data_IF_818701709235
#
_entry.id   IF_818701709235
#
_cell.length_a   1.000
_cell.length_b   1.000
_cell.length_c   1.000
_cell.angle_alpha   90.00
_cell.angle_beta   90.00
_cell.angle_gamma   90.00
#
_symmetry.space_group_name_H-M   'P 1'
#
loop_
_entity.id
_entity.type
_entity.pdbx_description
1 polymer ?
#
# COMPACT_ATOMS: atom_id res chain seq x y z
N UNK A 1 2.36 17.54 -6.74
CA UNK A 1 2.36 17.10 -5.72
C UNK A 1 3.03 17.88 -3.93
N UNK A 2 2.84 17.56 -2.96
CA UNK A 2 3.59 17.93 -2.21
C UNK A 2 4.17 17.04 -1.24
N UNK A 3 5.54 16.66 -1.06
CA UNK A 3 6.07 15.82 -0.07
C UNK A 3 6.28 16.14 1.45
N UNK A 4 6.07 15.57 2.31
CA UNK A 4 6.09 15.87 3.91
C UNK A 4 6.60 14.97 4.47
N UNK A 5 6.80 14.87 5.37
CA UNK A 5 7.29 14.46 6.61
C UNK A 5 6.83 14.43 7.84
N UNK A 6 6.38 13.05 8.73
CA UNK A 6 6.53 13.23 9.94
C UNK A 6 6.89 12.47 10.74
N UNK A 7 7.34 12.55 12.55
CA UNK A 7 7.94 11.67 13.33
C UNK A 7 7.04 10.80 13.42
N UNK A 8 6.24 10.54 13.40
CA UNK A 8 4.92 8.88 13.63
C UNK A 8 4.74 8.12 12.23
N UNK A 9 4.51 9.05 10.97
CA UNK A 9 3.97 8.49 9.89
C UNK A 9 5.27 8.26 8.83
N UNK A 10 6.38 8.71 9.29
CA UNK A 10 7.17 9.18 7.96
C UNK A 10 7.39 9.90 6.57
N UNK A 11 7.15 9.60 5.76
CA UNK A 11 6.66 10.07 3.90
C UNK A 11 5.33 10.51 4.36
N UNK A 12 4.68 11.61 4.10
CA UNK A 12 3.24 11.97 4.01
C UNK A 12 3.29 12.49 2.51
N UNK A 13 2.55 12.23 1.44
CA UNK A 13 1.86 12.82 0.32
C UNK A 13 1.07 13.63 0.38
N UNK A 14 0.92 14.73 -0.16
CA UNK A 14 -0.38 16.11 -0.14
C UNK A 14 -0.63 16.29 -1.36
N UNK A 15 -1.90 16.78 -1.78
CA UNK A 15 -2.41 16.87 -3.07
C UNK A 15 -1.45 16.92 -4.69
N UNK A 16 -1.82 14.88 -4.61
CA UNK A 16 -0.97 14.37 -5.41
C UNK A 16 -2.38 14.48 -6.51
N UNK A 17 -1.65 15.14 -7.87
CA UNK A 17 -2.56 15.35 -8.96
C UNK A 17 -1.85 14.92 -10.46
N UNK A 18 -2.37 14.65 -11.22
CA UNK A 18 -2.11 14.11 -12.81
C UNK A 18 -2.35 15.13 -13.44
N UNK A 19 -1.55 16.04 -14.37
CA UNK A 19 -1.55 16.53 -15.46
C UNK A 19 -1.84 15.91 -17.10
N UNK A 20 -3.16 16.63 -16.97
CA UNK A 20 -3.64 15.94 -17.95
C UNK A 20 -4.18 16.95 -19.17
N UNK A 21 -2.97 17.48 -19.67
CA UNK A 21 -2.89 18.63 -21.10
C UNK A 21 -2.98 19.64 -20.21
N UNK A 22 -3.81 20.93 -20.00
CA UNK A 22 -3.69 21.80 -19.42
C UNK A 22 -4.67 21.27 -17.85
N UNK A 23 -4.93 20.82 -17.37
CA UNK A 23 -5.94 20.26 -16.58
C UNK A 23 -4.90 19.68 -15.53
N UNK A 24 -4.96 19.46 -13.96
CA UNK A 24 -4.48 19.40 -13.28
C UNK A 24 -5.26 18.59 -12.27
N UNK A 25 -5.73 17.35 -12.38
CA UNK A 25 -6.42 16.77 -11.91
C UNK A 25 -6.03 16.02 -10.89
N UNK A 26 -6.72 16.22 -9.76
CA UNK A 26 -6.79 15.51 -8.34
C UNK A 26 -7.04 13.85 -8.05
N UNK A 27 -6.51 13.49 -7.07
CA UNK A 27 -6.35 12.13 -6.40
C UNK A 27 -6.40 12.09 -5.70
N UNK A 28 -5.92 12.59 -4.45
CA UNK A 28 -5.31 12.53 -3.41
C UNK A 28 -4.97 13.80 -2.69
N UNK A 29 -5.50 14.19 -1.93
CA UNK A 29 -5.67 15.42 -0.92
C UNK A 29 -4.31 15.16 0.00
N UNK A 30 -4.65 13.73 1.00
CA UNK A 30 -3.32 13.45 1.98
C UNK A 30 -3.25 12.02 1.83
N UNK A 31 -1.67 11.36 1.42
CA UNK A 31 -2.05 9.82 1.63
C UNK A 31 -0.36 9.62 2.38
N UNK A 32 -0.66 8.67 3.25
CA UNK A 32 0.57 8.13 4.62
C UNK A 32 0.42 6.82 4.89
N UNK A 33 1.13 5.85 5.15
CA UNK A 33 0.77 4.70 6.56
C UNK A 33 0.91 5.03 7.87
N UNK A 34 -0.53 5.00 7.72
CA UNK A 34 -1.40 5.07 9.38
C UNK A 34 -1.10 4.69 10.84
N UNK A 35 -1.03 3.14 10.18
CA UNK A 35 -0.51 1.82 11.21
C UNK A 35 0.12 0.74 10.78
N UNK A 36 1.29 0.31 11.53
CA UNK A 36 2.11 -1.08 11.38
C UNK A 36 1.81 -1.58 12.49
N UNK A 37 1.37 -3.01 12.37
CA UNK A 37 1.26 -3.51 13.82
C UNK A 37 2.12 -5.02 13.55
N UNK A 38 2.80 -5.35 14.40
CA UNK A 38 3.73 -6.74 13.98
C UNK A 38 3.27 -7.73 15.31
N UNK A 39 2.02 -8.58 15.04
CA UNK A 39 1.93 -9.92 16.29
C UNK A 39 2.74 -10.98 15.92
N UNK A 40 3.06 -11.35 17.02
CA UNK A 40 4.20 -13.10 16.85
C UNK A 40 3.00 -13.77 17.55
N UNK A 41 3.36 -15.20 16.84
CA UNK A 41 2.51 -16.17 16.68
C UNK A 41 3.06 -17.03 18.15
N UNK A 42 4.13 -17.04 18.74
CA UNK A 42 4.51 -17.71 19.53
C UNK A 42 3.85 -17.65 20.91
N UNK A 43 3.31 -18.65 21.40
CA UNK A 43 2.50 -18.24 22.52
C UNK A 43 3.83 -18.96 24.30
N UNK A 44 4.87 -18.68 23.65
CA UNK A 44 5.65 -19.15 25.03
C UNK A 44 5.82 -17.76 25.69
N UNK A 45 6.49 -18.15 26.58
CA UNK A 45 6.58 -16.99 27.80
C UNK A 45 7.13 -15.89 27.19
N UNK A 46 8.33 -15.92 26.47
CA UNK A 46 8.99 -14.88 25.75
C UNK A 46 8.82 -14.42 24.89
N UNK A 47 7.61 -14.79 23.93
CA UNK A 47 6.93 -14.06 23.11
C UNK A 47 5.31 -13.66 23.27
N UNK A 48 4.81 -14.38 24.22
CA UNK A 48 2.97 -14.41 23.92
C UNK A 48 2.54 -12.99 24.25
N UNK A 49 3.07 -12.28 24.17
CA UNK A 49 3.07 -10.56 24.69
C UNK A 49 3.70 -9.93 23.44
N UNK A 50 4.35 -10.26 22.82
CA UNK A 50 5.40 -9.80 21.73
C UNK A 50 4.55 -9.39 20.27
N UNK A 51 4.14 -7.72 20.52
CA UNK A 51 3.52 -7.61 19.31
C UNK A 51 3.96 -5.85 19.36
N UNK A 52 4.29 -5.19 18.26
CA UNK A 52 4.80 -3.37 18.01
C UNK A 52 3.55 -3.22 17.30
N UNK A 53 3.34 -1.37 17.60
CA UNK A 53 2.32 -0.72 16.79
C UNK A 53 3.21 0.40 16.10
N UNK A 54 4.46 0.35 14.95
CA UNK A 54 5.45 0.91 15.07
C UNK A 54 5.31 2.20 14.27
N UNK A 55 3.74 2.59 13.84
CA UNK A 55 3.70 4.30 14.16
C UNK A 55 3.04 4.43 15.14
N UNK A 56 1.86 3.93 15.43
CA UNK A 56 1.50 4.51 17.15
C UNK A 56 2.11 4.93 18.27
N UNK A 57 3.14 3.73 18.45
CA UNK A 57 3.83 3.43 19.79
C UNK A 57 5.43 4.02 19.47
N UNK A 58 5.96 3.30 18.37
CA UNK A 58 7.43 4.46 18.11
C UNK A 58 7.57 5.51 17.10
N UNK A 59 6.62 5.92 16.52
CA UNK A 59 6.92 7.02 15.57
C UNK A 59 7.69 6.05 13.90
N UNK A 60 6.75 5.84 12.92
CA UNK A 60 8.27 5.07 12.14
C UNK A 60 8.76 6.34 11.42
N UNK A 61 8.39 7.51 11.68
CA UNK A 61 9.22 8.29 10.76
C UNK A 61 10.59 8.86 11.99
N UNK A 62 9.86 8.84 13.02
CA UNK A 62 11.68 9.01 14.13
C UNK A 62 12.59 7.67 13.95
N UNK A 63 12.37 7.12 13.58
CA UNK A 63 13.01 5.92 12.93
C UNK A 63 13.57 5.66 11.29
N UNK A 64 13.31 6.65 10.86
CA UNK A 64 13.97 6.73 9.44
C UNK A 64 15.19 7.18 9.46
N UNK A 65 15.78 6.39 8.30
CA UNK A 65 17.49 6.32 8.24
C UNK A 65 17.81 7.44 7.26
N UNK A 66 18.90 7.71 7.23
CA UNK A 66 19.86 8.69 6.52
C UNK A 66 20.07 8.16 5.06
N UNK A 67 19.55 8.35 4.26
CA UNK A 67 19.98 7.47 3.00
C UNK A 67 21.22 8.05 2.11
N UNK A 68 22.05 6.67 1.95
CA UNK A 68 23.31 7.15 1.24
C UNK A 68 22.90 6.52 -0.58
N UNK A 69 23.43 7.88 -1.11
CA UNK A 69 23.66 7.32 -2.61
C UNK A 69 24.23 6.24 -3.31
N UNK A 70 24.13 5.11 -3.99
CA UNK A 70 24.87 4.06 -4.47
C UNK A 70 24.59 2.81 -3.20
N UNK A 71 23.92 3.23 -2.12
CA UNK A 71 23.76 2.22 -1.77
C UNK A 71 21.85 1.85 -1.28
N UNK A 72 21.59 3.18 -0.73
CA UNK A 72 19.85 2.60 -0.49
C UNK A 72 19.11 3.30 -2.03
N UNK A 73 19.56 4.08 -2.46
CA UNK A 73 19.09 4.44 -4.19
C UNK A 73 20.50 4.86 -4.98
N UNK A 74 19.88 4.40 -6.48
CA UNK A 74 20.62 4.65 -7.02
C UNK A 74 20.45 5.88 -8.43
N UNK A 75 20.78 6.09 -8.98
CA UNK A 75 20.35 7.26 -10.13
C UNK A 75 20.96 8.81 -9.95
N UNK A 76 19.65 9.47 -10.56
CA UNK A 76 20.01 10.53 -10.43
C UNK A 76 18.87 11.09 -9.28
N UNK A 77 19.28 11.20 -7.95
CA UNK A 77 18.67 11.56 -6.62
C UNK A 77 18.20 12.54 -6.07
N UNK A 78 17.14 12.97 -6.28
CA UNK A 78 16.57 14.38 -4.81
C UNK A 78 16.44 13.61 -3.51
N UNK A 79 17.02 14.54 -2.36
CA UNK A 79 16.48 14.13 -1.37
C UNK A 79 16.15 15.06 -0.57
N UNK A 80 15.04 14.39 0.08
CA UNK A 80 14.48 15.51 1.68
C UNK A 80 15.00 15.36 2.78
N UNK A 81 15.16 16.36 3.38
CA UNK A 81 15.91 15.97 4.93
C UNK A 81 14.29 15.99 5.56
N UNK A 82 14.12 15.09 6.65
CA UNK A 82 13.36 14.71 7.90
C UNK A 82 13.30 15.66 9.21
N UNK A 83 12.67 16.47 9.90
CA UNK A 83 12.83 17.01 10.94
C UNK A 83 11.88 16.27 12.18
N UNK A 84 12.53 15.94 13.32
CA UNK A 84 11.94 15.22 14.36
C UNK A 84 12.15 16.34 15.58
N UNK A 85 12.08 16.03 16.67
CA UNK A 85 11.89 16.10 18.35
C UNK A 85 13.03 15.31 19.05
N UNK A 86 13.75 15.51 20.06
CA UNK A 86 14.63 14.78 20.47
C UNK A 86 13.65 14.84 22.02
N UNK A 87 14.08 13.93 23.23
CA UNK A 87 13.36 13.76 24.36
C UNK A 87 13.68 15.26 25.15
N UNK A 88 14.21 16.04 24.58
CA UNK A 88 14.74 17.29 25.00
C UNK A 88 13.74 18.66 24.48
N UNK A 89 12.97 18.09 23.34
CA UNK A 89 12.22 19.06 22.41
C UNK A 89 12.89 19.81 21.66
N UNK A 90 14.46 19.49 21.33
CA UNK A 90 15.43 20.07 20.89
C UNK A 90 14.94 19.51 19.24
N UNK A 91 15.04 20.39 18.04
CA UNK A 91 15.25 19.83 16.95
C UNK A 91 16.06 18.88 16.27
N UNK A 92 16.08 17.31 15.85
CA UNK A 92 16.63 16.59 15.44
C UNK A 92 16.67 16.50 13.37
N UNK A 93 17.76 16.83 13.16
CA UNK A 93 17.69 16.71 11.33
C UNK A 93 17.82 15.11 11.29
N UNK A 94 16.88 14.65 10.63
CA UNK A 94 17.51 13.27 9.49
C UNK A 94 17.84 13.83 7.89
N UNK A 95 19.36 13.89 8.14
CA UNK A 95 19.37 14.03 6.79
C UNK A 95 19.20 12.99 5.67
N UNK A 96 18.57 13.80 4.50
CA UNK A 96 18.37 12.62 3.28
C UNK A 96 17.25 11.57 3.70
N UNK A 97 16.24 11.81 4.58
CA UNK A 97 15.11 10.90 5.35
C UNK A 97 14.54 10.10 4.00
N UNK A 98 14.04 11.26 2.93
CA UNK A 98 13.70 10.74 2.02
C UNK A 98 14.03 10.70 0.44
N UNK A 99 13.89 10.04 -0.48
CA UNK A 99 14.55 9.64 -1.62
C UNK A 99 13.57 10.14 -2.51
N UNK A 100 13.86 10.73 -3.74
CA UNK A 100 13.37 10.94 -4.87
C UNK A 100 13.99 10.86 -6.08
N UNK A 101 13.36 9.68 -7.04
CA UNK A 101 13.99 9.58 -8.00
C UNK A 101 12.59 8.91 -9.59
N UNK A 102 13.65 8.89 -10.54
CA UNK A 102 13.34 8.32 -11.93
C UNK A 102 13.96 7.08 -12.07
N UNK A 103 12.85 5.83 -12.29
CA UNK A 103 13.84 4.54 -12.71
C UNK A 103 12.88 4.00 -14.24
N UNK A 104 13.47 3.08 -14.84
CA UNK A 104 13.19 2.63 -15.76
C UNK A 104 12.14 0.91 -15.50
N UNK A 105 11.08 1.14 -15.69
CA UNK A 105 10.43 -0.03 -15.26
C UNK A 105 9.86 -1.00 -16.31
N UNK A 106 10.60 -1.21 -17.90
CA UNK A 106 10.40 -2.32 -18.36
C UNK A 106 9.28 -1.72 -19.88
N UNK A 107 8.36 -2.33 -20.28
CA UNK A 107 7.63 -1.99 -21.53
C UNK A 107 6.39 -0.89 -20.65
N UNK A 108 6.38 0.12 -21.01
CA UNK A 108 4.70 0.51 -20.74
C UNK A 108 3.30 0.33 -21.84
N UNK A 109 3.91 -0.12 -23.04
CA UNK A 109 3.11 -0.60 -24.11
C UNK A 109 3.72 -1.20 -25.04
N UNK A 110 3.35 -1.98 -25.87
CA UNK A 110 3.68 -2.69 -26.82
C UNK A 110 2.54 -3.23 -27.77
N UNK A 111 2.63 -3.06 -29.07
CA UNK A 111 1.95 -3.53 -30.39
C UNK A 111 2.55 -3.80 -31.44
N UNK A 112 2.57 -5.34 -31.95
CA UNK A 112 3.03 -5.43 -33.44
C UNK A 112 1.25 -5.45 -34.04
N UNK A 113 1.59 -5.25 -35.34
CA UNK A 113 0.31 -4.74 -36.21
C UNK A 113 1.07 -6.35 -37.63
N UNK A 114 0.26 -7.75 -36.99
CA UNK A 114 0.42 -8.90 -37.55
C UNK A 114 0.44 -8.33 -38.75
N UNK A 115 -0.40 -7.80 -39.72
CA UNK A 115 -0.63 -7.14 -41.35
C UNK A 115 0.62 -7.07 -41.95
N UNK A 116 0.82 -5.90 -40.84
CA UNK A 116 2.01 -5.05 -41.73
C UNK A 116 3.29 -5.43 -40.88
N UNK A 117 3.47 -6.13 -40.00
CA UNK A 117 4.72 -6.79 -39.29
C UNK A 117 5.55 -5.72 -38.42
N UNK A 118 4.81 -4.29 -38.74
CA UNK A 118 5.28 -3.14 -37.95
C UNK A 118 5.21 -3.41 -36.25
N UNK A 119 6.27 -2.65 -35.97
CA UNK A 119 6.07 -2.96 -33.51
C UNK A 119 6.57 -0.97 -33.40
N UNK A 120 5.24 -1.18 -32.12
CA UNK A 120 5.49 -0.09 -31.45
C UNK A 120 5.88 -0.24 -30.05
N UNK A 121 6.36 0.50 -29.57
CA UNK A 121 7.15 0.02 -27.99
C UNK A 121 7.15 1.36 -27.38
N UNK A 122 6.53 1.46 -26.33
CA UNK A 122 7.10 3.06 -24.88
C UNK A 122 7.88 1.64 -23.89
N UNK A 123 8.72 2.64 -22.99
CA UNK A 123 9.00 1.92 -22.12
C UNK A 123 8.51 3.33 -20.94
N UNK A 124 8.35 2.07 -20.15
CA UNK A 124 8.10 2.71 -18.82
C UNK A 124 8.89 3.28 -17.97
N UNK A 125 8.85 4.76 -17.32
CA UNK A 125 9.00 5.36 -16.28
C UNK A 125 8.83 5.56 -15.15
N UNK A 126 8.82 5.09 -14.79
CA UNK A 126 8.38 6.18 -12.77
C UNK A 126 9.20 6.46 -11.90
N UNK A 127 7.75 7.63 -11.08
CA UNK A 127 8.53 8.31 -10.42
C UNK A 127 8.27 7.63 -8.75
N UNK A 128 9.69 7.63 -8.45
CA UNK A 128 9.62 6.33 -6.56
C UNK A 128 10.22 7.49 -5.94
N UNK A 129 9.13 7.75 -4.70
CA UNK A 129 9.12 8.62 -3.33
C UNK A 129 9.18 7.56 -2.29
N UNK A 130 10.33 7.30 -1.71
CA UNK A 130 10.50 6.25 -1.10
C UNK A 130 11.07 6.95 0.67
N UNK A 131 11.24 6.47 1.64
CA UNK A 131 12.22 6.16 2.84
C UNK A 131 11.87 4.88 3.90
N UNK A 132 13.36 4.65 3.80
CA UNK A 132 13.44 3.39 4.58
C UNK A 132 13.81 3.55 6.15
N UNK A 133 12.63 2.87 7.01
CA UNK A 133 13.12 2.49 8.99
C UNK A 133 13.63 1.64 9.28
N UNK A 134 14.42 1.85 10.17
CA UNK A 134 15.32 0.80 10.91
C UNK A 134 14.05 0.63 12.37
N UNK A 135 13.29 -0.53 12.35
CA UNK A 135 12.57 -0.66 13.70
C UNK A 135 13.30 -2.21 14.52
N UNK A 136 14.34 -1.82 15.33
CA UNK A 136 14.82 -2.82 15.86
C UNK A 136 15.98 -3.73 15.26
N UNK A 137 15.87 -4.44 14.60
CA UNK A 137 16.56 -5.29 13.82
C UNK A 137 16.12 -5.46 12.04
N UNK A 138 14.42 -5.08 12.20
CA UNK A 138 14.03 -5.21 11.10
C UNK A 138 14.30 -4.02 9.76
N UNK A 139 14.37 -3.86 8.63
CA UNK A 139 14.60 -2.93 7.81
C UNK A 139 12.99 -2.70 7.37
N UNK A 140 12.80 -1.79 6.87
CA UNK A 140 11.92 -1.30 6.21
C UNK A 140 11.17 -0.50 5.02
N UNK A 141 11.44 -0.46 3.81
CA UNK A 141 11.10 0.67 2.63
C UNK A 141 9.81 0.28 2.55
N UNK A 142 9.56 2.09 2.68
CA UNK A 142 8.10 2.42 1.92
C UNK A 142 8.11 3.13 0.40
N UNK A 143 7.85 2.73 -0.15
CA UNK A 143 7.72 3.51 -1.48
C UNK A 143 6.28 3.32 -2.18
N UNK A 144 6.18 4.85 -2.76
CA UNK A 144 5.36 5.18 -3.49
C UNK A 144 5.83 5.36 -5.03
N UNK A 145 5.38 5.14 -6.29
CA UNK A 145 5.90 4.98 -7.60
C UNK A 145 4.62 5.19 -8.41
N UNK A 146 5.10 5.97 -9.02
CA UNK A 146 3.88 7.07 -10.11
C UNK A 146 4.22 6.69 -11.16
N UNK A 147 3.19 6.21 -12.00
CA UNK A 147 3.54 5.36 -13.35
C UNK A 147 2.85 6.95 -14.82
N UNK A 148 3.76 6.97 -15.58
CA UNK A 148 3.14 7.28 -16.85
C UNK A 148 1.57 7.15 -17.48
N UNK A 149 1.31 6.19 -16.93
CA UNK A 149 -0.06 5.86 -17.43
C UNK A 149 -0.99 6.10 -15.97
N UNK A 150 -0.85 6.92 -15.34
CA UNK A 150 -1.36 7.08 -14.36
C UNK A 150 -1.65 6.32 -13.08
N UNK A 151 -1.31 5.12 -13.00
CA UNK A 151 -0.81 3.80 -11.87
C UNK A 151 -0.68 4.97 -10.80
N UNK A 152 -0.84 3.97 -9.99
CA UNK A 152 -0.05 4.76 -8.22
C UNK A 152 0.39 3.38 -7.67
N UNK A 153 1.38 2.92 -7.60
CA UNK A 153 1.70 1.79 -6.47
C UNK A 153 2.22 1.78 -5.33
N UNK A 154 1.19 1.49 -4.12
CA UNK A 154 2.27 1.40 -2.93
C UNK A 154 2.73 0.14 -2.64
N UNK A 155 3.91 -0.15 -2.00
CA UNK A 155 4.78 -1.08 -1.96
C UNK A 155 5.78 -0.43 -0.85
N UNK A 156 5.86 -2.25 0.17
CA UNK A 156 6.54 -2.06 1.24
C UNK A 156 7.60 -3.47 0.86
N UNK A 157 8.91 -3.28 1.19
CA UNK A 157 10.35 -3.92 1.07
C UNK A 157 10.14 -4.17 2.88
N UNK A 158 10.44 -5.77 2.87
CA UNK A 158 10.61 -5.87 4.44
C UNK A 158 12.02 -6.83 4.35
N UNK A 159 12.88 -6.37 5.22
CA UNK A 159 14.14 -7.18 5.46
C UNK A 159 14.87 -7.01 6.61
N UNK A 160 16.11 -7.01 6.90
CA UNK A 160 16.96 -6.92 7.52
C UNK A 160 17.17 -8.15 8.45
N UNK A 161 17.79 -8.49 9.81
CA UNK A 161 17.94 -9.49 11.17
C UNK A 161 16.57 -10.20 11.68
N UNK A 162 15.94 -11.04 11.17
CA UNK A 162 14.46 -11.60 11.72
C UNK A 162 14.99 -12.13 13.19
N UNK A 163 13.90 -11.75 14.05
CA UNK A 163 14.05 -11.74 15.55
C UNK A 163 13.89 -13.55 15.51
N UNK A 164 15.05 -13.97 16.92
CA UNK A 164 15.58 -14.86 17.43
C UNK A 164 14.91 -14.98 18.40
N UNK A 165 14.97 -16.90 19.09
CA UNK A 165 14.96 -17.14 20.36
C UNK A 165 15.66 -18.22 20.37
N UNK A 166 16.49 -18.67 21.95
CA UNK A 166 17.07 -20.11 21.49
C UNK A 166 16.26 -21.48 21.96
N UNK A 167 16.50 -22.36 21.22
CA UNK A 167 15.81 -24.04 21.53
C UNK A 167 16.56 -24.82 22.13
N UNK A 168 16.48 -25.53 22.98
CA UNK A 168 16.88 -26.72 23.73
C UNK A 168 17.34 -27.98 22.69
N UNK A 169 18.36 -28.71 22.90
CA UNK A 169 18.99 -29.27 21.52
C UNK A 169 18.09 -30.37 20.98
N UNK A 170 17.67 -30.65 19.75
CA UNK A 170 16.71 -31.60 19.69
C UNK A 170 15.02 -31.49 19.68
N UNK A 171 14.74 -30.64 19.97
CA UNK A 171 13.61 -29.50 19.55
C UNK A 171 13.22 -28.83 18.28
N UNK A 172 12.02 -29.30 18.28
CA UNK A 172 11.18 -28.82 16.62
C UNK A 172 10.51 -27.85 16.65
N UNK A 173 10.50 -26.13 16.52
CA UNK A 173 9.56 -26.20 17.34
C UNK A 173 8.08 -25.36 16.32
N UNK A 174 6.77 -25.81 17.02
CA UNK A 174 5.83 -25.18 16.07
C UNK A 174 5.78 -24.11 16.05
N UNK A 175 5.75 -23.58 16.32
CA UNK A 175 5.91 -21.63 16.49
C UNK A 175 6.54 -20.92 15.67
N UNK A 176 7.55 -21.88 14.82
CA UNK A 176 8.65 -20.99 14.20
C UNK A 176 9.54 -21.97 13.58
N UNK A 177 10.65 -21.64 12.94
CA UNK A 177 11.90 -22.46 12.44
C UNK A 177 12.77 -22.25 12.84
N UNK A 178 13.53 -23.28 12.84
CA UNK A 178 15.25 -23.13 13.10
C UNK A 178 15.98 -22.42 12.03
N UNK A 179 16.44 -21.53 11.94
CA UNK A 179 17.12 -20.80 10.91
C UNK A 179 18.56 -21.19 11.32
N UNK A 180 18.98 -21.72 12.63
CA UNK A 180 20.43 -22.06 12.62
C UNK A 180 20.57 -23.59 13.61
N UNK A 181 21.46 -23.74 14.12
CA UNK A 181 21.02 -25.15 15.10
C UNK A 181 20.97 -24.22 16.25
N UNK A 182 19.57 -24.71 17.15
CA UNK A 182 19.43 -24.13 18.45
C UNK A 182 18.98 -22.73 18.36
N UNK A 183 18.65 -22.55 17.33
CA UNK A 183 18.19 -20.70 17.01
C UNK A 183 16.77 -21.34 16.51
N UNK A 184 15.74 -20.42 16.97
CA UNK A 184 14.50 -20.60 16.49
C UNK A 184 14.03 -18.96 15.91
N UNK A 185 13.50 -18.93 14.83
CA UNK A 185 12.74 -17.94 14.56
C UNK A 185 11.32 -17.87 14.51
N UNK A 186 10.00 -17.12 15.21
CA UNK A 186 8.98 -17.37 15.57
C UNK A 186 8.29 -16.70 14.14
N UNK A 187 7.19 -17.33 14.07
CA UNK A 187 6.33 -16.91 12.82
C UNK A 187 5.98 -15.33 13.59
N UNK A 188 5.64 -14.60 12.51
CA UNK A 188 4.97 -13.51 12.54
C UNK A 188 4.11 -13.08 11.57
N UNK A 189 3.27 -11.75 11.76
CA UNK A 189 2.66 -11.02 10.85
C UNK A 189 3.32 -9.32 10.61
N UNK A 190 3.58 -8.37 9.65
CA UNK A 190 3.48 -7.52 9.56
C UNK A 190 2.36 -7.18 8.94
N UNK A 191 1.46 -5.63 9.32
CA UNK A 191 -0.13 -5.41 9.27
C UNK A 191 0.48 -4.16 8.59
N UNK A 192 0.16 -3.34 7.61
CA UNK A 192 0.45 -2.40 7.53
C UNK A 192 -1.16 -1.62 6.88
N UNK A 193 -1.79 -0.03 7.53
CA UNK A 193 -2.87 0.30 7.36
C UNK A 193 -2.12 1.75 6.48
N UNK A 194 -2.57 2.46 5.48
CA UNK A 194 -2.92 3.24 4.68
C UNK A 194 -4.01 3.67 4.45
N UNK A 195 -3.82 4.99 4.91
CA UNK A 195 -4.87 5.94 5.10
C UNK A 195 -4.71 7.01 3.46
N UNK A 196 -5.62 6.87 2.84
CA UNK A 196 -6.05 8.00 1.77
C UNK A 196 -7.16 8.46 1.59
N UNK A 197 -6.91 9.83 2.01
CA UNK A 197 -7.48 10.83 1.86
C UNK A 197 -8.49 11.33 0.40
N UNK A 198 -9.46 10.74 -0.45
CA UNK A 198 -9.43 10.69 -1.98
C UNK A 198 -10.40 11.89 -2.44
N UNK A 199 -9.10 12.40 -3.59
CA UNK A 199 -9.74 13.83 -4.00
C UNK A 199 -10.08 13.34 -5.34
N UNK A 200 -10.77 12.09 -5.80
CA UNK A 200 -10.71 11.72 -7.16
C UNK A 200 -11.53 13.09 -8.35
N UNK A 201 -10.76 13.42 -9.13
CA UNK A 201 -11.59 15.09 -9.95
C UNK A 201 -11.97 15.69 -9.23
N UNK A 202 -12.13 15.69 -7.87
CA UNK A 202 -12.89 16.40 -6.19
C UNK A 202 -13.26 15.89 -5.13
N UNK A 203 -13.61 16.33 -4.29
CA UNK A 203 -13.29 15.70 -2.88
C UNK A 203 -14.55 14.84 -2.59
N UNK A 204 -15.95 14.77 -3.14
CA UNK A 204 -17.16 14.08 -3.04
C UNK A 204 -16.79 13.07 -4.08
N UNK A 205 -16.44 11.89 -3.14
CA UNK A 205 -16.51 10.40 -4.13
C UNK A 205 -17.32 9.67 -3.41
N UNK A 206 -17.73 8.39 -4.09
CA UNK A 206 -17.99 7.00 -3.49
C UNK A 206 -17.41 6.02 -3.73
N UNK A 207 -17.54 4.91 -3.02
CA UNK A 207 -17.10 3.54 -3.17
C UNK A 207 -17.96 2.68 -3.48
N UNK A 208 -17.54 2.14 -4.74
CA UNK A 208 -18.21 0.55 -4.67
C UNK A 208 -17.25 -0.66 -4.95
N UNK A 209 -17.74 -1.91 -4.43
CA UNK A 209 -17.14 -3.19 -4.70
C UNK A 209 -17.61 -3.72 -5.65
N UNK A 210 -16.66 -4.14 -6.97
CA UNK A 210 -16.72 -5.04 -7.95
C UNK A 210 -16.17 -6.24 -7.73
N UNK A 211 -17.15 -7.06 -8.31
CA UNK A 211 -17.10 -9.23 -8.19
C UNK A 211 -17.28 -9.32 -9.73
N UNK A 212 -16.46 -10.21 -10.05
CA UNK A 212 -16.55 -10.78 -10.96
C UNK A 212 -17.45 -11.95 -11.34
N UNK A 213 -18.51 -11.91 -11.60
CA UNK A 213 -19.49 -13.17 -11.51
C UNK A 213 -19.64 -13.87 -12.43
N UNK A 214 -20.38 -15.07 -12.77
CA UNK A 214 -21.19 -15.74 -13.68
C UNK A 214 -22.46 -15.24 -14.08
N UNK A 215 -22.74 -15.30 -15.08
CA UNK A 215 -24.22 -14.31 -15.57
C UNK A 215 -25.40 -15.66 -15.31
N UNK A 216 -26.55 -15.89 -14.68
CA UNK A 216 -27.92 -16.60 -14.83
C UNK A 216 -27.91 -18.06 -15.59
N UNK A 217 -28.06 -18.90 -15.06
CA UNK A 217 -28.04 -20.24 -16.17
C UNK A 217 -29.38 -19.53 -17.26
N UNK A 218 -30.26 -18.97 -17.42
CA UNK A 218 -31.36 -18.72 -17.82
C UNK A 218 -30.80 -17.81 -19.02
N UNK A 219 -29.75 -16.90 -18.86
CA UNK A 219 -29.52 -15.88 -19.78
C UNK A 219 -27.64 -16.53 -20.54
N UNK A 220 -27.73 -17.52 -20.10
CA UNK A 220 -26.50 -17.80 -20.78
C UNK A 220 -25.97 -19.73 -20.96
N UNK A 221 -27.01 -19.48 -22.19
CA UNK A 221 -27.14 -20.86 -23.06
C UNK A 221 -25.78 -21.62 -23.20
N UNK A 222 -24.49 -21.13 -23.20
CA UNK A 222 -23.11 -21.56 -23.59
C UNK A 222 -22.39 -21.62 -22.41
N UNK A 223 -22.74 -21.36 -21.34
CA UNK A 223 -21.96 -21.48 -19.89
C UNK A 223 -20.79 -20.44 -19.95
N UNK A 224 -20.86 -19.67 -20.79
CA UNK A 224 -19.42 -19.01 -20.86
C UNK A 224 -19.31 -17.40 -20.52
N UNK A 225 -20.83 -16.64 -20.13
CA UNK A 225 -20.83 -15.06 -19.85
C UNK A 225 -20.51 -15.23 -18.06
N UNK A 226 -20.04 -13.95 -18.38
CA UNK A 226 -19.72 -13.37 -16.68
C UNK A 226 -19.68 -12.05 -16.99
N UNK A 227 -19.86 -11.34 -15.62
CA UNK A 227 -19.49 -9.59 -16.02
C UNK A 227 -19.26 -9.08 -14.32
N UNK A 228 -18.56 -7.72 -14.40
CA UNK A 228 -18.28 -7.41 -13.23
C UNK A 228 -19.62 -6.67 -12.46
N UNK A 229 -20.25 -7.33 -11.80
CA UNK A 229 -20.81 -6.55 -10.54
C UNK A 229 -20.33 -5.32 -10.04
N UNK A 230 -21.29 -4.16 -9.81
CA UNK A 230 -20.90 -3.28 -8.81
C UNK A 230 -21.30 -3.10 -7.88
N UNK A 231 -21.15 -2.86 -6.94
CA UNK A 231 -22.03 -2.47 -5.57
C UNK A 231 -21.95 -1.64 -4.79
N UNK A 232 -22.35 -0.42 -4.71
CA UNK A 232 -22.72 0.65 -3.75
C UNK A 232 -22.05 0.35 -2.49
N UNK A 233 -21.12 1.15 -1.69
CA UNK A 233 -20.97 0.83 -0.38
C UNK A 233 -21.41 2.31 0.34
N UNK A 234 -22.73 2.51 1.05
CA UNK A 234 -22.94 3.55 1.18
C UNK A 234 -22.92 4.11 2.47
N UNK A 235 -22.22 3.49 3.50
CA UNK A 235 -22.21 3.66 4.73
C UNK A 235 -20.84 3.24 5.22
N UNK A 236 -20.40 3.45 6.22
CA UNK A 236 -19.44 3.18 7.26
C UNK A 236 -19.53 1.71 7.52
N UNK A 237 -20.42 0.97 7.87
CA UNK A 237 -21.02 -0.72 8.00
C UNK A 237 -20.66 -1.49 6.67
N UNK A 238 -21.20 -0.60 5.87
CA UNK A 238 -21.37 -1.53 4.44
C UNK A 238 -20.17 -1.41 3.70
N UNK A 239 -19.33 0.01 4.02
CA UNK A 239 -17.43 -0.58 3.50
C UNK A 239 -16.56 -0.82 4.67
N UNK A 240 -17.07 -2.10 5.62
CA UNK A 240 -16.12 -2.85 6.10
C UNK A 240 -15.93 -4.41 5.10
N UNK A 241 -14.74 -4.19 4.04
CA UNK A 241 -14.71 -5.55 3.29
C UNK A 241 -13.51 -6.34 3.33
N UNK A 242 -13.85 -7.39 2.93
CA UNK A 242 -12.28 -8.38 2.67
C UNK A 242 -12.15 -8.45 1.11
N UNK A 243 -10.65 -8.50 1.12
CA UNK A 243 -10.41 -8.59 -0.32
C UNK A 243 -10.98 -10.60 -0.55
N UNK A 244 -11.31 -10.92 -2.34
CA UNK A 244 -12.23 -12.22 -2.31
C UNK A 244 -10.99 -12.44 -3.55
N UNK A 245 -9.82 -13.19 -4.03
CA UNK A 245 -9.35 -13.19 -5.51
C UNK A 245 -9.97 -14.33 -5.83
N UNK A 246 -11.25 -15.11 -5.71
CA UNK A 246 -11.72 -15.92 -6.07
C UNK A 246 -12.80 -15.35 -6.97
N UNK A 247 -13.14 -14.18 -7.03
CA UNK A 247 -13.76 -13.41 -7.41
C UNK A 247 -13.45 -12.24 -8.61
N UNK A 248 -12.19 -12.20 -7.99
CA UNK A 248 -11.10 -10.84 -8.78
C UNK A 248 -11.48 -9.61 -8.21
N UNK A 249 -12.12 -9.38 -6.83
CA UNK A 249 -12.74 -7.98 -6.07
C UNK A 249 -11.64 -7.24 -6.21
N UNK A 250 -12.03 -5.87 -6.60
CA UNK A 250 -11.37 -4.97 -6.38
C UNK A 250 -12.78 -3.71 -5.72
N UNK A 251 -11.97 -2.58 -5.24
CA UNK A 251 -12.95 -1.26 -4.83
C UNK A 251 -12.54 -0.15 -5.91
N UNK A 252 -13.75 0.06 -6.68
CA UNK A 252 -13.58 1.29 -7.26
C UNK A 252 -14.07 2.76 -6.26
N UNK A 253 -13.26 3.80 -6.42
CA UNK A 253 -13.51 5.05 -6.10
C UNK A 253 -14.10 6.34 -7.40
N UNK A 254 -15.25 6.33 -7.36
CA UNK A 254 -15.78 7.42 -8.15
C UNK A 254 -16.31 8.78 -7.54
N UNK A 255 -16.42 9.46 -8.38
CA UNK A 255 -15.99 10.80 -8.71
C UNK A 255 -17.54 10.44 -9.59
N UNK A 256 -19.25 11.16 -8.82
CA UNK A 256 -20.67 10.58 -9.37
C UNK A 256 -20.67 11.74 -10.57
N UNK A 257 -20.18 13.18 -10.05
CA UNK A 257 -20.32 14.56 -10.68
C UNK A 257 -19.21 14.58 -11.63
N UNK A 258 -18.55 14.04 -12.19
CA UNK A 258 -17.43 14.50 -13.23
C UNK A 258 -17.33 12.46 -14.22
N UNK A 259 -17.70 13.29 -15.07
CA UNK A 259 -17.63 11.76 -16.84
C UNK A 259 -16.61 12.15 -17.54
N UNK A 260 -16.08 11.12 -17.79
CA UNK A 260 -15.35 11.06 -19.44
C UNK A 260 -16.12 11.65 -20.44
N UNK A 261 -15.91 11.27 -21.27
CA UNK A 261 -16.12 11.18 -23.27
C UNK A 261 -17.33 10.31 -23.38
N UNK A 262 -17.23 9.16 -22.88
CA UNK A 262 -18.13 8.17 -22.97
C UNK A 262 -19.24 8.23 -21.71
N UNK A 263 -19.37 9.16 -21.46
CA UNK A 263 -20.33 8.87 -20.04
C UNK A 263 -20.10 8.07 -19.29
N UNK A 264 -18.96 7.67 -18.71
CA UNK A 264 -18.83 7.11 -17.41
C UNK A 264 -17.98 8.37 -16.36
N UNK A 265 -18.56 7.89 -15.11
CA UNK A 265 -18.12 8.70 -14.11
C UNK A 265 -16.46 8.44 -13.80
N UNK A 266 -15.85 9.69 -13.48
CA UNK A 266 -13.97 9.27 -13.24
C UNK A 266 -14.10 8.54 -12.07
N UNK A 267 -12.54 7.73 -11.87
CA UNK A 267 -12.88 6.68 -11.07
C UNK A 267 -11.21 6.40 -11.03
N UNK A 268 -10.88 6.35 -10.01
CA UNK A 268 -9.33 4.76 -9.72
C UNK A 268 -10.10 3.39 -8.66
N UNK A 269 -9.22 2.66 -9.31
CA UNK A 269 -9.63 1.16 -8.89
C UNK A 269 -8.38 1.12 -8.20
N UNK A 270 -8.80 0.39 -6.73
CA UNK A 270 -8.01 -0.02 -5.84
C UNK A 270 -8.05 -1.26 -5.92
N UNK A 271 -6.68 -1.68 -6.82
CA UNK A 271 -6.18 -3.31 -6.69
C UNK A 271 -5.84 -3.53 -5.36
N UNK A 272 -6.24 -5.15 -4.85
CA UNK A 272 -5.47 -5.68 -3.73
C UNK A 272 -4.33 -6.81 -4.68
N UNK A 273 -3.34 -6.27 -4.03
CA UNK A 273 -2.24 -7.25 -3.99
C UNK A 273 -2.21 -8.73 -2.76
N UNK A 274 -1.22 -9.13 -2.94
CA UNK A 274 -1.31 -10.55 -2.03
C UNK A 274 -1.45 -10.00 -0.93
N UNK A 275 -2.49 -10.36 0.01
CA UNK A 275 -2.92 -10.25 1.24
C UNK A 275 -3.26 -11.37 2.37
N UNK A 276 -3.29 -11.15 3.97
CA UNK A 276 -4.07 -12.58 4.47
C UNK A 276 -3.98 -11.71 5.34
N UNK A 277 -5.53 -11.49 6.50
CA UNK A 277 -6.11 -11.56 7.35
C UNK A 277 -4.97 -11.79 8.98
N UNK A 278 -5.03 -11.18 10.32
CA UNK A 278 -4.56 -11.12 11.05
C UNK A 278 -5.13 -12.58 11.83
N UNK A 279 -4.15 -13.62 12.16
CA UNK A 279 -4.28 -14.90 12.79
C UNK A 279 -4.33 -14.98 14.30
N UNK A 280 -4.50 -13.44 14.75
CA UNK A 280 -4.74 -13.22 16.43
C UNK A 280 -5.94 -13.68 16.65
N UNK A 281 -6.82 -14.22 17.31
CA UNK A 281 -7.61 -14.17 18.13
C UNK A 281 -8.51 -12.54 18.04
N UNK A 282 -9.32 -12.98 17.78
CA UNK A 282 -10.59 -11.45 18.04
C UNK A 282 -10.34 -10.86 19.65
N UNK A 283 -10.34 -12.03 20.91
CA UNK A 283 -10.34 -11.49 21.78
C UNK A 283 -8.82 -11.08 22.61
N UNK A 284 -7.25 -11.65 21.55
CA UNK A 284 -6.29 -11.10 21.98
C UNK A 284 -5.83 -9.85 22.17
N UNK A 285 -5.36 -9.60 23.27
CA UNK A 285 -4.98 -7.84 23.22
C UNK A 285 -4.31 -6.74 21.93
N UNK A 286 -3.36 -7.65 21.30
CA UNK A 286 -3.20 -6.94 20.33
C UNK A 286 -4.74 -6.67 18.91
N UNK A 287 -5.68 -7.98 19.13
CA UNK A 287 -6.56 -7.56 17.83
C UNK A 287 -7.65 -6.80 18.44
N UNK A 288 -8.12 -6.28 20.04
CA UNK A 288 -8.47 -5.04 20.82
C UNK A 288 -7.51 -3.99 20.49
N UNK A 289 -6.63 -4.24 20.37
CA UNK A 289 -5.95 -2.95 20.22
C UNK A 289 -5.78 -2.36 19.18
N UNK A 290 -5.90 -2.89 17.86
CA UNK A 290 -5.23 -3.21 16.56
C UNK A 290 -6.90 -3.79 15.68
N UNK A 291 -8.38 -3.41 16.27
CA UNK A 291 -9.57 -3.79 15.54
C UNK A 291 -9.72 -3.83 14.31
N UNK A 292 -8.55 -2.71 13.72
CA UNK A 292 -8.60 -2.39 12.26
C UNK A 292 -8.40 -3.17 11.12
N UNK A 293 -7.35 -4.33 11.55
CA UNK A 293 -6.83 -5.60 11.09
C UNK A 293 -8.20 -6.46 11.02
N UNK A 294 -9.19 -6.44 11.64
CA UNK A 294 -10.38 -7.13 11.14
C UNK A 294 -10.59 -6.99 9.58
N UNK A 295 -10.75 -6.02 9.05
CA UNK A 295 -11.11 -5.78 7.34
C UNK A 295 -9.92 -5.48 6.90
N UNK A 296 -9.88 -5.54 5.21
CA UNK A 296 -9.13 -5.00 4.26
C UNK A 296 -9.40 -3.86 4.03
N UNK A 297 -10.69 -3.09 3.61
CA UNK A 297 -11.11 -1.88 3.55
C UNK A 297 -11.58 -1.47 4.55
N UNK A 298 -12.01 -0.30 5.13
CA UNK A 298 -12.87 0.46 5.67
C UNK A 298 -12.81 1.86 4.90
N UNK A 299 -13.98 2.70 4.93
CA UNK A 299 -13.93 3.62 4.09
C UNK A 299 -14.81 4.62 5.55
N UNK A 300 -14.60 5.84 5.71
CA UNK A 300 -15.17 7.09 6.91
C UNK A 300 -15.53 8.07 6.34
N UNK A 301 -16.07 9.18 6.52
CA UNK A 301 -16.23 10.84 5.97
C UNK A 301 -14.59 11.02 5.94
N UNK A 302 -14.24 12.39 5.73
CA UNK A 302 -13.56 12.64 6.54
C UNK A 302 -13.79 13.43 7.69
N UNK A 303 -12.39 13.07 8.50
CA UNK A 303 -12.89 14.09 10.01
C UNK A 303 -11.29 14.47 10.48
N UNK A 304 -11.10 15.76 10.71
CA UNK A 304 -9.62 16.04 10.90
C UNK A 304 -8.63 15.52 12.30
N UNK A 305 -9.70 14.87 12.89
CA UNK A 305 -9.07 14.05 14.40
C UNK A 305 -9.19 12.55 14.04
N UNK A 306 -9.60 12.34 13.02
CA UNK A 306 -9.71 10.39 12.62
C UNK A 306 -8.19 10.58 11.55
N UNK A 307 -7.39 10.11 12.12
CA UNK A 307 -5.98 10.18 11.70
C UNK A 307 -5.29 8.55 11.38
N UNK A 308 -5.66 8.03 12.41
CA UNK A 308 -4.71 6.63 13.12
C UNK A 308 -5.50 5.84 13.38
N UNK A 309 -5.92 4.69 12.28
CA UNK A 309 -6.74 3.60 12.52
C UNK A 309 -6.75 2.53 14.28
N UNK A 310 -5.98 2.61 14.62
CA UNK A 310 -6.00 2.24 16.23
C UNK A 310 -5.76 3.17 17.22
N UNK A 311 -6.36 4.52 16.64
CA UNK A 311 -6.23 5.66 17.81
C UNK A 311 -4.75 6.51 18.15
N UNK A 312 -4.84 7.07 18.79
CA UNK A 312 -3.95 8.39 19.03
C UNK A 312 -2.38 7.37 19.98
N UNK A 313 -3.40 6.64 20.74
CA UNK A 313 -2.45 6.07 21.49
C UNK A 313 -2.68 4.38 21.77
N UNK A 314 -2.09 3.62 21.13
CA UNK A 314 -2.61 2.12 20.72
C UNK A 314 -2.07 1.78 21.81
N UNK A 315 -0.28 2.01 22.34
CA UNK A 315 -0.14 1.08 24.28
C UNK A 315 -0.90 1.79 25.03
N UNK A 316 -1.73 2.84 25.07
CA UNK A 316 -1.86 3.04 26.33
C UNK A 316 -3.18 2.71 26.50
N UNK A 317 -4.06 2.30 25.23
CA UNK A 317 -5.28 1.62 25.05
C UNK A 317 -5.95 0.41 24.99
N UNK A 318 -6.78 -0.38 25.97
CA UNK A 318 -7.59 -1.25 26.18
C UNK A 318 -8.35 -2.56 24.49
N UNK A 319 -8.90 -1.23 23.96
CA UNK A 319 -8.78 -1.42 22.65
C UNK A 319 -10.11 -0.59 22.25
N UNK A 320 -10.68 -0.93 21.04
CA UNK A 320 -12.07 -0.05 20.50
C UNK A 320 -11.83 1.07 20.34
N UNK A 321 -10.35 1.46 20.12
CA UNK A 321 -10.62 3.29 19.66
C UNK A 321 -10.34 2.96 18.17
N UNK A 322 -10.30 4.09 17.41
CA UNK A 322 -9.52 4.19 16.12
C UNK A 322 -10.89 3.71 14.81
N UNK A 323 -10.32 3.08 14.10
CA UNK A 323 -11.87 2.96 12.97
C UNK A 323 -12.95 1.81 13.65
N UNK A 324 -12.88 1.25 14.69
CA UNK A 324 -14.40 0.79 15.17
C UNK A 324 -15.06 1.86 15.82
N UNK A 325 -14.52 2.41 17.01
CA UNK A 325 -15.20 3.63 17.50
C UNK A 325 -15.88 4.58 16.39
N UNK A 326 -14.51 4.76 16.05
CA UNK A 326 -16.06 6.14 14.38
C UNK A 326 -16.99 5.59 13.62
N UNK A 327 -16.54 4.46 12.92
CA UNK A 327 -17.75 3.62 11.89
C UNK A 327 -18.94 2.97 13.09
N UNK A 328 -18.76 3.01 14.20
CA UNK A 328 -19.82 2.96 14.84
C UNK A 328 -21.05 3.43 14.85
N UNK A 329 -21.13 5.04 14.51
CA UNK A 329 -21.95 5.72 14.19
C UNK A 329 -22.69 5.49 12.42
N UNK A 330 -21.91 4.63 11.97
CA UNK A 330 -22.49 4.18 10.65
C UNK A 330 -22.84 5.45 9.82
N UNK A 331 -22.02 6.79 9.49
CA UNK A 331 -22.34 7.71 8.67
C UNK A 331 -22.31 7.20 7.62
N UNK A 332 -22.97 8.36 6.39
CA UNK A 332 -23.20 8.16 4.80
C UNK A 332 -21.58 8.29 4.41
N UNK A 333 -21.06 7.52 3.65
CA UNK A 333 -19.83 7.94 2.78
C UNK A 333 -20.30 7.60 1.32
N UNK A 334 -21.42 7.83 0.85
CA UNK A 334 -21.59 8.09 -0.63
C UNK A 334 -21.85 9.50 -0.55
N UNK A 335 -21.20 10.03 -2.38
CA UNK A 335 -21.00 11.54 -2.26
C UNK A 335 -20.86 12.39 -1.87
N UNK A 336 -19.75 11.94 -1.05
CA UNK A 336 -18.94 13.12 0.30
C UNK A 336 -17.42 13.11 0.10
N UNK A 337 -16.92 13.72 1.21
CA UNK A 337 -15.43 13.84 1.24
C UNK A 337 -15.07 12.81 2.13
N UNK A 338 -14.36 11.68 1.63
CA UNK A 338 -14.14 10.21 2.42
C UNK A 338 -12.41 9.96 2.61
N UNK A 339 -12.42 9.39 3.29
CA UNK A 339 -11.55 8.64 3.17
C UNK A 339 -11.05 7.16 3.16
N UNK A 340 -10.28 7.01 2.39
CA UNK A 340 -10.32 5.12 2.14
C UNK A 340 -9.04 4.48 3.01
N UNK A 341 -9.22 3.79 3.94
CA UNK A 341 -8.37 2.76 4.89
C UNK A 341 -8.19 1.27 4.24
N UNK A 342 -6.97 1.30 3.55
CA UNK A 342 -7.15 -0.27 3.08
C UNK A 342 -5.72 -0.77 3.92
N UNK A 343 -5.93 -1.92 4.01
CA UNK A 343 -4.95 -3.18 5.68
C UNK A 343 -4.79 -4.23 4.64
N UNK A 344 -3.39 -4.23 4.21
CA UNK A 344 -2.71 -5.50 3.78
C UNK A 344 -1.71 -6.28 4.82
N UNK A 345 -1.37 -7.14 4.60
CA UNK A 345 -0.29 -7.92 5.28
C UNK A 345 0.61 -8.79 4.27
N UNK A 346 1.54 -9.38 5.33
CA UNK A 346 2.50 -10.24 4.81
C UNK A 346 2.66 -11.23 5.98
N UNK A 347 2.46 -12.48 6.40
CA UNK A 347 2.65 -13.41 7.03
C UNK A 347 3.83 -13.75 6.95
N UNK A 348 4.90 -13.86 7.78
CA UNK A 348 6.57 -14.19 8.03
C UNK A 348 6.31 -15.86 8.74
N UNK A 349 6.04 -16.86 7.65
CA UNK A 349 7.30 -18.34 7.80
C UNK A 349 8.14 -18.41 7.56
N UNK A 350 9.31 -17.99 8.82
CA UNK A 350 10.72 -17.97 8.59
C UNK A 350 11.61 -19.16 7.78
N UNK A 351 12.30 -19.28 6.93
CA UNK A 351 13.33 -20.28 6.54
C UNK A 351 14.66 -19.85 6.66
N UNK A 352 14.97 -21.17 6.46
CA UNK A 352 16.87 -21.07 6.62
C UNK A 352 17.44 -19.84 6.31
N UNK A 353 16.78 -19.67 4.90
CA UNK A 353 17.70 -18.22 4.26
C UNK A 353 17.39 -16.97 4.72
N UNK A 354 17.08 -16.72 5.10
CA UNK A 354 15.96 -15.61 6.26
C UNK A 354 17.13 -15.40 7.10
N UNK A 355 17.95 -15.90 7.56
CA UNK A 355 19.52 -16.24 8.48
C UNK A 355 20.80 -15.83 7.83
N UNK A 356 21.69 -15.37 8.26
CA UNK A 356 21.28 -14.03 9.32
C UNK A 356 20.92 -12.99 9.01
N UNK A 357 20.68 -12.44 7.82
CA UNK A 357 20.02 -11.17 7.05
C UNK A 357 19.47 -12.00 5.97
N UNK A 358 17.96 -11.56 6.12
CA UNK A 358 16.93 -12.17 5.59
C UNK A 358 16.63 -11.10 4.08
N UNK A 359 16.48 -12.25 2.57
CA UNK A 359 16.44 -11.32 1.34
C UNK A 359 14.80 -10.46 1.45
N UNK A 360 14.95 -9.79 0.35
CA UNK A 360 13.93 -8.75 0.45
C UNK A 360 12.55 -9.74 0.04
N UNK A 361 10.95 -9.33 0.89
CA UNK A 361 10.16 -9.74 0.39
C UNK A 361 9.43 -8.36 0.44
N UNK A 362 8.25 -8.27 -0.68
CA UNK A 362 7.17 -7.34 -0.98
C UNK A 362 6.01 -7.50 -0.92
N UNK A 363 5.49 -6.58 -0.60
CA UNK A 363 3.88 -6.55 -0.56
C UNK A 363 3.31 -5.05 -0.50
N UNK A 364 2.20 -4.91 -1.50
CA UNK A 364 1.51 -3.35 -1.65
C UNK A 364 0.19 -3.58 -2.28
N UNK A 365 -0.22 -2.71 -2.82
CA UNK A 365 -1.34 -2.35 -3.37
C UNK A 365 -1.07 -1.62 -4.83
N UNK A 366 -2.57 -1.59 -5.95
CA UNK A 366 -2.31 -0.44 -6.55
C UNK A 366 -3.23 0.42 -6.73
N UNK A 367 -3.77 1.40 -7.01
CA UNK A 367 -4.39 2.24 -7.82
C UNK A 367 -4.64 2.81 -9.18
N UNK A 368 -5.17 2.26 -10.36
CA UNK A 368 -5.49 1.77 -11.13
C UNK A 368 -6.20 3.29 -12.54
N UNK A 369 -5.89 4.12 -12.98
CA UNK A 369 -6.94 4.78 -13.47
C UNK A 369 -7.97 3.89 -13.70
N UNK A 370 -9.36 4.40 -13.74
CA UNK A 370 -10.96 3.31 -14.26
C UNK A 370 -11.82 4.65 -15.10
N UNK A 371 -11.91 4.74 -16.80
CA UNK A 371 -12.63 5.52 -16.98
C UNK A 371 -12.19 7.38 -16.48
N UNK A 372 -11.09 7.44 -15.69
CA UNK A 372 -9.95 8.55 -15.21
C UNK A 372 -9.93 9.67 -16.51
N UNK A 373 -9.93 8.82 -17.71
CA UNK A 373 -8.97 9.53 -19.00
C UNK A 373 -10.37 9.05 -19.98
N UNK A 374 -9.94 9.83 -21.03
CA UNK A 374 -10.79 9.41 -22.54
C UNK A 374 -10.34 8.44 -23.15
N UNK A 375 -8.76 8.39 -23.06
CA UNK A 375 -8.09 7.12 -23.51
C UNK A 375 -6.64 6.59 -22.71
N UNK A 376 -5.76 6.01 -23.45
CA UNK A 376 -4.65 5.91 -22.95
C UNK A 376 -3.54 7.01 -22.71
N UNK A 377 -3.12 7.28 -21.85
CA UNK A 377 -2.56 8.66 -21.33
C UNK A 377 -0.92 8.76 -21.65
N UNK A 378 -1.01 7.61 -21.74
CA UNK A 378 0.31 7.07 -22.00
C UNK A 378 0.86 6.86 -23.62
N UNK A 379 -0.08 7.27 -24.57
CA UNK A 379 0.14 7.31 -26.00
C UNK A 379 1.02 8.51 -26.67
N UNK A 380 1.35 9.55 -25.57
CA UNK A 380 1.93 10.66 -25.86
C UNK A 380 3.43 10.65 -25.16
N UNK A 381 3.74 9.17 -25.13
CA UNK A 381 4.81 9.11 -24.76
C UNK A 381 5.97 9.09 -25.80
N UNK A 382 7.01 9.47 -26.08
CA UNK A 382 8.20 9.45 -27.04
C UNK A 382 8.74 7.87 -27.09
N UNK A 383 8.65 7.40 -28.69
CA UNK A 383 9.76 6.67 -28.60
C UNK A 383 10.82 6.44 -27.79
N UNK A 384 11.80 5.13 -27.65
CA UNK A 384 12.98 5.23 -26.89
C UNK A 384 14.22 6.03 -28.02
N UNK A 385 14.75 6.84 -28.09
CA UNK A 385 15.86 6.63 -28.85
C UNK A 385 16.68 5.26 -29.82
N UNK A 386 16.87 4.94 -30.65
CA UNK A 386 16.87 3.85 -31.08
C UNK A 386 18.69 4.07 -31.10
N UNK A 387 19.33 2.85 -30.27
CA UNK A 387 20.77 2.92 -29.83
C UNK A 387 21.24 2.18 -31.33
N UNK A 388 22.00 2.82 -31.62
CA UNK A 388 22.59 2.98 -32.93
C UNK A 388 23.96 1.86 -32.71
N UNK A 389 24.02 1.65 -31.65
CA UNK A 389 25.63 0.34 -31.89
C UNK A 389 24.88 -0.83 -31.62
N UNK A 390 23.71 -1.15 -31.45
CA UNK A 390 23.44 -2.44 -31.80
C UNK A 390 22.90 -3.26 -33.00
N UNK A 391 23.71 -4.08 -33.85
CA UNK A 391 23.25 -4.76 -35.20
C UNK A 391 21.81 -5.24 -35.39
N UNK A 392 21.18 -4.70 -33.54
CA UNK A 392 19.87 -6.34 -34.11
C UNK A 392 18.84 -4.65 -33.23
N UNK A 393 18.19 -4.42 -34.20
CA UNK A 393 17.13 -2.86 -34.50
C UNK A 393 16.09 -3.67 -33.56
N UNK A 394 15.69 -3.99 -32.10
CA UNK A 394 14.49 -4.22 -31.51
C UNK A 394 13.15 -3.47 -32.17
N UNK A 395 13.21 -2.44 -33.24
CA UNK A 395 12.11 -1.49 -33.42
C UNK A 395 12.56 -1.03 -35.10
N UNK A 396 12.32 -1.99 -35.86
CA UNK A 396 12.43 -1.48 -37.54
C UNK A 396 10.78 -1.18 -37.72
#
# INVERSE_FOLDING_TARGET
MRVGFTPREGLVLYNVTYQDGDEARPIFYRASLAEMTVPYGDPAPHHYRKNAFDVGEYGIGSLANSLTLGCDCLGVIHYFDGFITNSRGEVAKIENAICLHEEDFGILWKHMDWRTEQTEVRRSRRLVISFIATVGNYEYGFYWYFYQDGTIQYEVKLTGVVSTAAVMPGKVPKYGTLVAPQLNAPIHQHIFNVRMDMNIDGANNSVYEVDIVPEEDDKNPYGNAFYAKSTLLPTEQAAKRLIDPMKGRYWKIVNPSKTNAMGYPTAYKLMPGDNTLAMARPDASVSKRAAYMSQHLWVTPYHEDEKFPAGDYPNQNPGGSGLPLWTASDRTVEDTDIVVWYTFAHSHSPRAEDWPVMPVATIGFMLKPLNFFDENPANDVPPSPKNHGSKHACCA
#
